data_IF_620384198168
#
_entry.id   IF_620384198168
#
_cell.length_a   1.000
_cell.length_b   1.000
_cell.length_c   1.000
_cell.angle_alpha   90.00
_cell.angle_beta   90.00
_cell.angle_gamma   90.00
#
_symmetry.space_group_name_H-M   'P 1'
#
loop_
_entity.id
_entity.type
_entity.pdbx_description
1 polymer ?
#
# COMPACT_ATOMS: atom_id res chain seq x y z
N UNK A 1 -6.57 -5.19 7.73
CA UNK A 1 -7.26 -5.36 6.26
C UNK A 1 -8.21 -4.01 6.33
N UNK A 2 -8.19 -3.39 5.02
CA UNK A 2 -9.27 -2.32 4.92
C UNK A 2 -10.28 -2.77 4.58
N UNK A 3 -11.56 -2.29 4.79
CA UNK A 3 -12.72 -2.78 4.21
C UNK A 3 -13.52 -2.63 2.73
N UNK A 4 -12.39 -2.05 2.01
CA UNK A 4 -12.48 -1.59 0.64
C UNK A 4 -11.54 -2.69 -0.46
N UNK A 5 -10.89 -3.66 0.83
CA UNK A 5 -10.46 -4.93 0.06
C UNK A 5 -10.53 -6.15 0.41
N UNK A 6 -11.91 -6.22 -0.37
CA UNK A 6 -13.00 -7.59 0.12
C UNK A 6 -11.87 -9.21 -0.86
N UNK A 7 -10.83 -8.70 -1.32
CA UNK A 7 -10.41 -9.90 -2.22
C UNK A 7 -8.69 -10.43 -1.72
N UNK A 8 -8.47 -9.86 -0.50
CA UNK A 8 -7.23 -10.05 -0.39
C UNK A 8 -6.71 -11.65 -0.06
N UNK A 9 -6.14 -12.38 -0.88
CA UNK A 9 -5.30 -13.61 -1.08
C UNK A 9 -4.92 -13.93 0.26
N UNK A 10 -5.34 -14.95 0.68
CA UNK A 10 -4.69 -15.56 2.24
C UNK A 10 -3.49 -15.61 2.39
N UNK A 11 -2.30 -15.66 0.76
CA UNK A 11 -0.69 -15.85 0.89
C UNK A 11 -0.82 -14.69 1.07
N UNK A 12 -1.09 -13.35 0.77
CA UNK A 12 -0.69 -11.91 1.23
C UNK A 12 -0.29 -11.96 2.77
N UNK A 13 -1.25 -11.89 3.85
CA UNK A 13 -1.46 -12.41 4.67
C UNK A 13 0.21 -12.88 5.11
N UNK A 14 0.22 -14.39 4.75
CA UNK A 14 1.50 -14.95 5.29
C UNK A 14 2.74 -13.94 4.89
N UNK A 15 2.90 -13.59 3.36
CA UNK A 15 3.79 -12.53 3.32
C UNK A 15 3.85 -11.46 3.75
N UNK A 16 2.90 -10.85 4.29
CA UNK A 16 3.01 -9.67 5.66
C UNK A 16 3.73 -10.07 6.55
N UNK A 17 3.16 -11.18 7.33
CA UNK A 17 3.66 -11.40 8.71
C UNK A 17 5.42 -12.19 8.35
N UNK A 18 5.44 -12.56 6.80
CA UNK A 18 7.01 -12.72 6.53
C UNK A 18 8.34 -11.77 6.94
N UNK A 19 7.57 -10.32 6.30
CA UNK A 19 7.99 -9.11 6.74
C UNK A 19 8.00 -8.71 8.08
N UNK A 20 7.09 -8.45 8.62
CA UNK A 20 7.37 -8.66 10.36
C UNK A 20 8.17 -8.90 11.31
N UNK A 21 8.59 -10.21 10.82
CA UNK A 21 9.29 -11.29 11.52
C UNK A 21 10.78 -10.43 11.45
N UNK A 22 11.27 -9.47 11.08
CA UNK A 22 12.63 -8.47 11.50
C UNK A 22 12.31 -7.69 12.32
N UNK A 23 13.21 -7.83 13.40
CA UNK A 23 13.02 -6.73 14.64
C UNK A 23 12.94 -5.45 14.15
N UNK A 24 13.55 -4.83 13.09
CA UNK A 24 13.99 -3.50 12.56
C UNK A 24 12.60 -2.86 11.82
N UNK A 25 11.38 -3.78 11.28
CA UNK A 25 10.09 -3.31 11.11
C UNK A 25 9.49 -3.06 11.95
N UNK A 26 9.10 -1.79 11.85
CA UNK A 26 7.81 -1.44 12.70
C UNK A 26 5.90 -1.92 12.00
N UNK A 27 6.02 -1.32 11.04
CA UNK A 27 4.86 -1.77 9.99
C UNK A 27 4.96 -2.68 8.72
N UNK A 28 4.74 -3.40 8.67
CA UNK A 28 4.50 -3.89 7.18
C UNK A 28 3.19 -3.68 6.29
N UNK A 29 3.43 -3.41 4.89
CA UNK A 29 2.88 -3.10 3.94
C UNK A 29 3.06 -4.24 2.77
N UNK A 30 2.41 -4.16 1.81
CA UNK A 30 2.58 -4.96 0.67
C UNK A 30 2.54 -4.01 -0.89
N UNK A 31 2.94 -4.02 -1.55
CA UNK A 31 3.64 -3.45 -3.15
C UNK A 31 3.27 -4.52 -4.26
N UNK A 32 2.79 -4.23 -5.42
CA UNK A 32 2.96 -4.57 -6.59
C UNK A 32 3.64 -4.42 -7.94
N UNK A 33 4.45 -4.85 -8.20
CA UNK A 33 5.29 -4.55 -9.47
C UNK A 33 4.28 -4.03 -10.86
N UNK A 34 4.19 -2.82 -11.28
CA UNK A 34 3.10 -3.08 -12.12
C UNK A 34 3.64 -2.02 -13.19
N UNK A 35 3.78 -2.81 -14.58
CA UNK A 35 4.25 -2.12 -16.01
C UNK A 35 3.06 -1.68 -16.61
N UNK A 36 1.83 -1.48 -16.00
CA UNK A 36 0.55 -0.71 -16.82
C UNK A 36 1.22 0.98 -16.37
N UNK A 37 1.89 1.38 -16.77
CA UNK A 37 2.49 2.80 -16.73
C UNK A 37 1.12 3.90 -16.72
N UNK A 38 -0.15 3.91 -17.63
CA UNK A 38 -0.75 4.58 -17.69
C UNK A 38 -1.88 4.91 -16.00
N UNK A 39 -1.31 3.72 -15.28
CA UNK A 39 -2.03 3.79 -14.30
C UNK A 39 -1.16 5.01 -13.13
N UNK A 40 0.05 5.37 -13.65
CA UNK A 40 0.74 6.83 -12.69
C UNK A 40 -0.15 7.78 -12.35
N UNK A 41 -0.95 8.18 -13.41
CA UNK A 41 -1.52 9.13 -13.26
C UNK A 41 -3.21 9.08 -12.97
N UNK A 42 -3.48 7.84 -12.24
CA UNK A 42 -4.55 7.45 -11.47
C UNK A 42 -4.19 7.96 -10.20
N UNK A 43 -4.98 8.88 -9.40
CA UNK A 43 -5.02 9.08 -8.33
C UNK A 43 -5.64 7.98 -7.63
N UNK A 44 -6.50 6.99 -7.61
CA UNK A 44 -6.64 6.13 -6.69
C UNK A 44 -5.63 5.24 -7.08
N UNK A 45 -4.95 4.74 -7.53
CA UNK A 45 -4.02 4.12 -7.53
C UNK A 45 -2.42 4.42 -6.62
N UNK A 46 -2.04 4.37 -5.37
CA UNK A 46 -1.16 4.91 -4.51
C UNK A 46 -0.46 3.88 -5.12
N UNK A 47 1.29 4.80 -5.31
CA UNK A 47 2.14 4.38 -5.47
C UNK A 47 3.27 4.45 -4.09
N UNK A 48 4.05 3.59 -4.10
CA UNK A 48 4.98 3.16 -3.04
C UNK A 48 6.70 3.48 -3.85
N UNK A 49 7.63 4.50 -2.98
CA UNK A 49 8.90 4.84 -3.08
C UNK A 49 9.28 3.79 -2.09
N UNK A 50 10.03 3.33 -2.77
CA UNK A 50 11.22 2.13 -2.27
C UNK A 50 12.48 2.50 -1.55
N UNK A 51 13.15 2.39 -1.23
CA UNK A 51 15.10 1.90 -0.86
C UNK A 51 15.35 0.49 -1.43
N UNK A 52 16.13 0.43 -1.52
CA UNK A 52 16.75 -1.09 -1.97
C UNK A 52 17.11 -1.99 -1.12
N UNK A 53 16.65 -1.71 0.44
CA UNK A 53 15.94 -2.47 1.24
C UNK A 53 14.34 -2.76 1.21
N UNK A 54 13.88 -2.51 0.31
CA UNK A 54 12.13 -2.63 0.38
C UNK A 54 11.53 -1.61 1.92
N UNK A 55 12.24 -0.46 2.20
CA UNK A 55 11.61 0.29 2.95
C UNK A 55 11.11 1.30 2.77
N UNK A 56 9.96 1.66 2.82
CA UNK A 56 8.58 3.03 2.34
C UNK A 56 9.63 4.58 2.48
N UNK A 57 10.07 4.83 1.34
CA UNK A 57 10.48 6.24 2.00
C UNK A 57 9.29 7.53 1.51
N UNK A 58 8.22 7.08 0.57
CA UNK A 58 7.15 7.94 0.40
C UNK A 58 5.81 7.21 -0.27
N UNK A 59 5.01 8.09 0.26
CA UNK A 59 3.90 7.37 -1.40
C UNK A 59 3.26 8.63 -1.66
N UNK A 60 3.05 8.33 -2.83
CA UNK A 60 2.17 9.31 -3.81
C UNK A 60 1.06 8.85 -4.94
N UNK A 61 0.11 9.77 -4.39
CA UNK A 61 -0.98 9.92 -5.43
C UNK A 61 -0.86 9.92 -7.26
N UNK A 62 -0.10 11.15 -7.28
CA UNK A 62 0.53 11.44 -8.54
C UNK A 62 1.99 11.53 -8.63
N UNK A 63 2.72 11.19 -9.29
CA UNK A 63 4.06 11.09 -10.10
C UNK A 63 4.19 12.23 -11.03
N UNK A 64 5.31 13.24 -10.78
CA UNK A 64 5.37 14.13 -11.41
C UNK A 64 5.90 14.19 -13.13
N UNK A 65 4.79 14.64 -13.73
CA UNK A 65 5.24 14.22 -15.70
C UNK A 65 6.61 14.29 -15.50
N UNK A 66 7.89 15.30 -14.85
CA UNK A 66 8.82 15.14 -15.65
C UNK A 66 10.19 14.45 -14.64
N UNK A 67 9.60 13.59 -13.80
CA UNK A 67 10.23 11.97 -13.38
C UNK A 67 10.76 11.29 -14.87
N UNK A 68 11.97 10.83 -14.18
CA UNK A 68 12.89 10.16 -15.21
C UNK A 68 11.76 8.76 -16.01
N UNK A 69 11.69 8.38 -16.87
CA UNK A 69 10.78 7.32 -17.73
C UNK A 69 11.52 5.81 -17.21
N UNK A 70 10.01 5.66 -16.09
CA UNK A 70 10.58 3.97 -15.84
C UNK A 70 9.84 2.96 -16.30
N UNK A 71 10.61 1.53 -15.91
CA UNK A 71 9.72 0.91 -16.79
C UNK A 71 8.67 0.11 -15.89
N UNK A 72 8.52 0.31 -14.68
CA UNK A 72 7.53 -0.11 -13.73
C UNK A 72 7.66 0.77 -12.84
N UNK A 73 6.67 0.78 -11.60
CA UNK A 73 6.25 1.10 -10.50
C UNK A 73 6.03 0.22 -9.25
N UNK A 74 5.89 0.84 -8.13
CA UNK A 74 5.15 -0.19 -7.25
C UNK A 74 4.23 0.66 -6.27
N UNK A 75 2.85 -0.35 -7.34
CA UNK A 75 1.42 -0.15 -6.67
C UNK A 75 1.59 -0.76 -5.19
N UNK A 76 0.48 0.40 -4.42
CA UNK A 76 0.74 -0.17 -3.16
C UNK A 76 -0.86 -0.79 -3.07
N UNK A 77 -0.66 -1.86 -2.04
CA UNK A 77 -1.72 -2.42 -1.65
C UNK A 77 -2.05 -2.09 -0.17
N UNK A 78 -3.55 -1.84 0.27
CA UNK A 78 -4.21 -1.38 1.09
C UNK A 78 -4.44 -2.39 2.17
N UNK A 79 -3.47 -2.86 2.57
CA UNK A 79 -2.97 -4.29 3.69
C UNK A 79 -2.21 -4.13 4.86
N UNK A 80 -2.32 -3.86 5.86
CA UNK A 80 -0.96 -3.52 6.90
C UNK A 80 -0.68 -4.79 7.83
N UNK A 81 0.34 -5.03 8.45
CA UNK A 81 0.57 -5.41 9.76
C UNK A 81 1.27 -4.30 10.84
N UNK A 82 1.11 -4.80 12.12
CA UNK A 82 1.57 -4.20 13.22
C UNK A 82 2.03 -4.90 13.75
N UNK A 83 3.48 -4.40 14.70
CA UNK A 83 3.90 -5.39 16.04
C UNK A 83 2.96 -4.72 16.86
N UNK A 84 2.35 -5.33 18.46
CA UNK A 84 0.94 -5.45 19.02
C UNK A 84 1.61 -3.74 19.67
N UNK A 85 2.97 -3.69 20.60
CA UNK A 85 3.39 -2.54 20.62
C UNK A 85 3.38 -1.18 20.07
N UNK A 86 3.74 -1.61 18.71
CA UNK A 86 4.18 -0.43 17.37
C UNK A 86 2.33 0.41 17.53
N UNK A 87 1.45 -0.59 17.13
CA UNK A 87 0.38 -0.33 17.33
C UNK A 87 -0.14 0.78 18.29
N UNK A 88 -0.55 0.12 19.14
CA UNK A 88 -0.56 1.27 20.24
C UNK A 88 -0.06 3.02 20.06
N UNK A 89 1.43 2.96 19.72
CA UNK A 89 2.17 4.06 19.58
C UNK A 89 1.36 4.92 18.74
N UNK A 90 1.21 3.99 17.15
CA UNK A 90 0.26 4.76 16.43
C UNK A 90 -0.78 5.28 16.47
N UNK A 91 -1.57 4.54 17.49
CA UNK A 91 -3.25 5.32 17.75
C UNK A 91 -3.05 6.60 18.38
N UNK A 92 -1.87 7.01 18.89
CA UNK A 92 -2.15 8.52 19.67
C UNK A 92 -1.34 9.49 18.79
N UNK A 93 -0.98 9.03 18.04
CA UNK A 93 -0.58 9.93 16.42
C UNK A 93 -1.87 11.20 16.09
N UNK A 94 -1.14 12.44 16.11
CA UNK A 94 -1.88 13.23 15.61
C UNK A 94 -1.64 12.95 14.39
N UNK A 95 -2.53 13.97 13.45
CA UNK A 95 -2.64 13.89 11.88
C UNK A 95 -1.92 14.70 11.21
N UNK A 96 -0.73 14.36 10.47
CA UNK A 96 -0.08 15.18 9.75
C UNK A 96 -0.28 16.41 8.59
N UNK A 97 0.61 17.11 8.41
CA UNK A 97 0.61 17.68 7.28
C UNK A 97 0.51 16.90 5.93
N UNK A 98 0.90 16.11 5.60
CA UNK A 98 1.51 15.44 4.64
C UNK A 98 0.32 14.41 4.49
N UNK A 99 -0.12 13.44 5.21
CA UNK A 99 -1.54 12.98 5.86
C UNK A 99 -2.36 13.74 4.94
N UNK A 100 -2.60 14.71 5.46
CA UNK A 100 -4.07 15.62 5.31
C UNK A 100 -3.73 16.34 4.21
N UNK A 101 -2.69 16.48 3.41
CA UNK A 101 -2.62 16.99 1.99
C UNK A 101 -2.78 16.18 0.79
N UNK A 102 -2.35 14.67 0.96
CA UNK A 102 -1.88 13.66 0.39
C UNK A 102 -3.35 12.82 0.29
N UNK A 103 -4.24 12.98 1.54
CA UNK A 103 -5.09 12.12 1.86
C UNK A 103 -4.42 10.34 1.64
N UNK A 104 -3.76 10.30 2.88
CA UNK A 104 -2.86 9.47 3.04
C UNK A 104 -2.68 9.20 4.17
N UNK A 105 -3.17 7.92 5.06
CA UNK A 105 -2.80 7.72 7.04
C UNK A 105 -1.64 7.36 6.94
N UNK A 106 -1.23 7.10 6.19
CA UNK A 106 0.42 5.85 6.06
C UNK A 106 1.32 7.24 6.30
N UNK A 107 1.14 8.12 5.33
CA UNK A 107 1.97 9.41 5.74
C UNK A 107 2.26 9.98 7.43
N UNK A 108 1.49 9.90 8.25
CA UNK A 108 1.61 9.82 9.31
C UNK A 108 2.02 9.16 10.47
N UNK A 109 2.44 7.86 9.76
CA UNK A 109 3.56 7.03 10.46
C UNK A 109 5.24 7.08 9.77
N UNK A 110 5.08 7.36 8.48
CA UNK A 110 6.37 8.20 7.67
C UNK A 110 7.08 9.02 8.38
N UNK A 111 6.19 9.89 8.80
CA UNK A 111 6.36 11.87 9.35
C UNK A 111 6.83 11.45 10.80
N UNK A 112 6.58 10.61 11.80
CA UNK A 112 7.01 10.44 12.78
C UNK A 112 7.86 8.76 12.60
N UNK A 113 8.49 8.44 11.50
CA UNK A 113 9.59 7.91 11.31
C UNK A 113 9.64 6.50 11.91
N UNK A 114 8.08 6.25 11.88
CA UNK A 114 8.13 4.67 11.58
C UNK A 114 8.76 3.54 10.59
N UNK A 115 9.49 2.66 10.85
CA UNK A 115 10.02 1.58 9.53
C UNK A 115 9.35 1.38 8.92
N UNK A 116 8.44 1.68 7.85
CA UNK A 116 7.53 0.84 6.69
C UNK A 116 8.05 -0.02 5.81
N UNK A 117 8.60 -1.47 5.73
CA UNK A 117 8.45 -2.38 4.78
C UNK A 117 7.57 -3.01 3.87
N UNK A 118 7.94 -2.98 2.51
CA UNK A 118 7.17 -3.44 1.74
C UNK A 118 7.27 -4.84 1.12
N UNK A 119 6.60 -5.89 1.70
CA UNK A 119 6.73 -7.40 0.76
C UNK A 119 5.77 -6.72 -0.66
N UNK A 120 6.77 -7.70 -1.69
CA UNK A 120 5.96 -7.59 -2.46
C UNK A 120 5.44 -8.76 -3.26
N UNK A 121 4.16 -8.64 -3.22
CA UNK A 121 3.03 -9.81 -3.77
C UNK A 121 3.25 -9.46 -5.40
N UNK A 122 2.78 -11.25 -5.47
CA UNK A 122 1.94 -11.38 -7.37
C UNK A 122 0.85 -10.99 -7.35
N UNK A 123 -0.22 -11.49 -5.90
CA UNK A 123 -1.83 -11.40 -6.24
C UNK A 123 -1.97 -10.05 -6.65
N UNK A 124 -3.20 -9.95 -7.15
CA UNK A 124 -3.76 -9.04 -7.38
C UNK A 124 -4.79 -8.02 -6.85
N UNK A 125 -4.81 -7.32 -6.19
CA UNK A 125 -5.97 -6.83 -5.04
C UNK A 125 -6.84 -6.00 -5.79
N UNK A 126 -8.53 -5.64 -5.62
CA UNK A 126 -9.14 -5.36 -6.23
C UNK A 126 -9.75 -4.49 -4.90
N UNK A 127 -9.59 -2.96 -5.04
CA UNK A 127 -9.95 -2.23 -4.15
C UNK A 127 -11.14 -1.49 -4.54
N UNK A 128 -12.35 -1.26 -3.83
CA UNK A 128 -13.58 -1.10 -3.98
C UNK A 128 -13.63 0.95 -3.48
N UNK A 129 -13.38 1.92 -4.73
CA UNK A 129 -13.09 3.00 -4.32
C UNK A 129 -14.55 3.93 -4.90
N UNK A 130 -14.66 3.49 -6.12
CA UNK A 130 -15.76 3.74 -7.03
C UNK A 130 -16.75 2.54 -7.81
N UNK A 131 -18.06 3.27 -8.01
CA UNK A 131 -19.10 2.47 -8.25
C UNK A 131 -18.87 1.12 -9.61
N UNK A 132 -17.53 2.11 -10.44
CA UNK A 132 -17.07 1.11 -11.48
C UNK A 132 -16.45 0.12 -10.53
N UNK A 133 -15.91 -0.01 -9.83
CA UNK A 133 -15.17 -0.70 -9.01
C UNK A 133 -15.87 -2.03 -8.60
N UNK A 134 -16.93 -1.83 -8.09
CA UNK A 134 -17.95 -2.94 -7.82
C UNK A 134 -18.98 -4.05 -8.80
N UNK A 135 -18.39 -3.10 -10.26
CA UNK A 135 -18.68 -4.24 -11.07
C UNK A 135 -17.40 -5.22 -11.50
N UNK A 136 -16.53 -4.78 -11.38
CA UNK A 136 -15.11 -4.78 -11.43
C UNK A 136 -15.31 -6.35 -10.26
N UNK A 137 -15.46 -5.96 -9.45
CA UNK A 137 -15.51 -7.33 -8.07
C UNK A 137 -16.38 -8.21 -8.23
N UNK A 138 -17.57 -7.89 -8.63
CA UNK A 138 -18.69 -9.24 -9.05
C UNK A 138 -17.84 -9.85 -10.09
N UNK A 139 -17.44 -9.34 -11.35
CA UNK A 139 -17.09 -9.81 -12.25
C UNK A 139 -15.69 -10.70 -11.56
N UNK A 140 -14.58 -10.52 -10.88
CA UNK A 140 -14.07 -11.28 -10.66
C UNK A 140 -14.51 -12.11 -9.09
N UNK A 141 -15.68 -12.11 -8.73
CA UNK A 141 -15.97 -12.83 -7.96
C UNK A 141 -16.59 -13.87 -9.01
N UNK A 142 -17.68 -13.96 -9.50
CA UNK A 142 -17.99 -15.05 -10.37
C UNK A 142 -16.90 -15.44 -11.32
N UNK A 143 -15.74 -15.36 -11.62
CA UNK A 143 -14.79 -16.12 -11.77
C UNK A 143 -13.79 -17.02 -11.04
N UNK A 144 -14.17 -16.72 -9.33
CA UNK A 144 -13.60 -17.57 -8.19
C UNK A 144 -14.39 -19.30 -8.17
N UNK A 145 -16.14 -19.01 -8.45
CA UNK A 145 -17.32 -19.77 -8.32
C UNK A 145 -17.61 -20.44 -9.25
#
# INVERSE_FOLDING_TARGET
IQGDEPFIHPEQINELIAVLKSNEVDVATQVKKETNLALLSNSNCVKAILDEQFYVSDFCRYVPKNEPKVDYFYKHIGIYGFKTEVLNQLLDLEPTKNELERQLEQMRWLDNHFKIKAGITAFESISIDTPNDVEKAILHYNQLT
#
